data_IF_928227037642
#
_entry.id   IF_928227037642
#
_cell.length_a   1.000
_cell.length_b   1.000
_cell.length_c   1.000
_cell.angle_alpha   90.00
_cell.angle_beta   90.00
_cell.angle_gamma   90.00
#
_symmetry.space_group_name_H-M   'P 1'
#
loop_
_entity.id
_entity.type
_entity.pdbx_description
1 polymer ?
#
# COMPACT_ATOMS: atom_id res chain seq x y z
N UNK A 1 -23.55 10.37 -19.00
CA UNK A 1 -22.92 9.03 -19.39
C UNK A 1 -21.79 8.53 -17.79
N UNK A 2 -22.43 7.65 -16.71
CA UNK A 2 -21.48 7.43 -15.58
C UNK A 2 -22.33 6.02 -15.77
N UNK A 3 -21.18 5.50 -16.09
CA UNK A 3 -21.60 4.05 -16.13
C UNK A 3 -20.14 2.86 -15.87
N UNK A 4 -20.19 3.06 -14.71
CA UNK A 4 -18.94 1.83 -14.15
C UNK A 4 -19.10 1.44 -12.60
N UNK A 5 -20.51 0.61 -12.73
CA UNK A 5 -20.40 -0.30 -11.51
C UNK A 5 -18.81 -1.37 -10.94
N UNK A 6 -18.70 -0.45 -10.05
CA UNK A 6 -16.56 -1.52 -9.83
C UNK A 6 -16.82 -1.82 -8.40
N UNK A 7 -17.11 -2.82 -7.53
CA UNK A 7 -17.17 -3.31 -6.12
C UNK A 7 -16.09 -1.57 -5.55
N UNK A 8 -16.57 -1.31 -4.83
CA UNK A 8 -15.90 0.13 -4.30
C UNK A 8 -14.67 0.10 -3.37
N UNK A 9 -13.64 -0.67 -3.94
CA UNK A 9 -12.55 -0.86 -3.21
C UNK A 9 -12.04 0.83 -3.60
N UNK A 10 -11.70 1.67 -3.01
CA UNK A 10 -11.20 2.53 -2.82
C UNK A 10 -9.85 2.75 -3.47
N UNK A 11 -9.69 3.25 -4.86
CA UNK A 11 -8.39 2.76 -5.26
C UNK A 11 -6.65 3.41 -4.80
N UNK A 12 -7.23 4.32 -3.71
CA UNK A 12 -6.23 4.55 -2.88
C UNK A 12 -5.63 3.93 -1.42
N UNK A 13 -6.69 2.56 -1.33
CA UNK A 13 -6.24 1.04 -0.28
C UNK A 13 -5.59 0.10 -1.07
N UNK A 14 -5.79 0.46 -2.05
CA UNK A 14 -4.72 -1.23 -3.68
C UNK A 14 -3.24 -1.08 -3.23
N UNK A 15 -2.74 -1.96 -2.97
CA UNK A 15 -1.25 -1.89 -3.14
C UNK A 15 -1.11 -1.38 -4.58
N UNK A 16 0.11 -0.70 -4.06
CA UNK A 16 0.61 0.11 -5.44
C UNK A 16 1.91 -0.86 -6.17
N UNK A 17 1.96 -1.92 -5.93
CA UNK A 17 2.98 -3.16 -6.55
C UNK A 17 1.92 -3.76 -7.02
N UNK A 18 1.09 -5.02 -6.44
CA UNK A 18 0.41 -5.90 -7.32
C UNK A 18 -0.45 -5.66 -7.53
N UNK A 19 -1.16 -4.18 -7.51
CA UNK A 19 -2.73 -3.98 -7.65
C UNK A 19 -4.27 -4.82 -7.20
N UNK A 20 -3.67 -5.73 -6.58
CA UNK A 20 -4.51 -7.10 -6.11
C UNK A 20 -5.45 -6.91 -5.12
N UNK A 21 -4.21 -6.51 -3.99
CA UNK A 21 -4.60 -6.54 -2.60
C UNK A 21 -4.66 -5.15 -1.69
N UNK A 22 -5.40 -5.14 -0.74
CA UNK A 22 -5.13 -3.51 0.09
C UNK A 22 -4.02 -3.61 0.96
N UNK A 23 -3.35 -1.93 0.90
CA UNK A 23 -2.53 -1.64 1.37
C UNK A 23 -2.70 -1.83 3.20
N UNK A 24 -1.90 -2.96 3.62
CA UNK A 24 -1.74 -3.18 5.31
C UNK A 24 -0.41 -2.40 5.66
N UNK A 25 0.86 -2.07 5.40
CA UNK A 25 1.65 -1.99 5.95
C UNK A 25 2.12 -0.34 4.97
N UNK A 26 2.40 0.28 6.59
CA UNK A 26 3.52 1.80 6.67
C UNK A 26 4.65 1.31 6.81
N UNK A 27 5.80 2.36 5.88
CA UNK A 27 7.07 2.38 6.24
C UNK A 27 7.59 3.32 6.97
N UNK A 28 8.42 3.31 7.45
CA UNK A 28 9.37 3.71 8.61
C UNK A 28 10.78 4.09 7.88
N UNK A 29 11.19 5.62 7.98
CA UNK A 29 10.13 6.52 8.81
C UNK A 29 9.49 7.47 7.71
N UNK A 30 9.16 6.98 6.52
CA UNK A 30 8.21 7.89 5.73
C UNK A 30 7.20 8.07 5.81
N UNK A 31 6.11 7.19 6.29
CA UNK A 31 4.87 7.25 6.89
C UNK A 31 4.07 6.58 5.67
N UNK A 32 4.61 6.50 4.88
CA UNK A 32 3.39 6.12 3.56
C UNK A 32 3.17 4.60 3.63
N UNK A 33 1.33 4.39 3.45
CA UNK A 33 0.66 3.30 3.30
C UNK A 33 0.52 2.91 2.32
N UNK A 34 1.66 2.21 1.15
CA UNK A 34 1.48 1.90 -0.12
C UNK A 34 1.52 0.17 -0.77
N UNK A 35 1.98 -0.39 0.34
CA UNK A 35 2.13 -1.49 -0.13
C UNK A 35 0.66 -2.70 0.84
N UNK A 36 0.69 -4.05 0.24
CA UNK A 36 0.29 -4.81 1.17
C UNK A 36 1.61 -5.86 2.08
N UNK A 37 1.17 -6.39 2.76
CA UNK A 37 1.87 -7.36 3.95
C UNK A 37 3.31 -8.00 2.99
N UNK A 38 2.71 -9.21 1.97
CA UNK A 38 3.19 -9.61 0.96
C UNK A 38 4.71 -8.61 0.37
N UNK A 39 4.22 -7.88 -0.42
CA UNK A 39 4.78 -6.69 -1.54
C UNK A 39 5.80 -5.83 -0.86
N UNK A 40 5.48 -5.61 0.94
CA UNK A 40 6.39 -4.83 1.39
C UNK A 40 7.29 -5.70 2.12
N UNK A 41 7.50 -7.35 1.89
CA UNK A 41 9.13 -7.98 2.40
C UNK A 41 9.83 -7.73 0.99
N UNK A 42 9.48 -7.73 -0.20
CA UNK A 42 10.53 -8.06 -1.51
C UNK A 42 11.11 -6.14 -1.56
N UNK A 43 10.84 -5.23 -1.01
CA UNK A 43 11.35 -4.06 -1.37
C UNK A 43 12.07 -3.15 0.34
N UNK A 44 13.28 -3.00 -0.45
CA UNK A 44 13.98 -2.35 0.92
C UNK A 44 13.87 -0.83 0.80
N UNK A 45 13.26 0.15 -0.09
CA UNK A 45 13.24 1.12 -0.19
C UNK A 45 11.32 1.65 -0.17
N UNK A 46 11.18 2.34 0.13
CA UNK A 46 9.62 2.99 -0.35
C UNK A 46 9.92 3.29 -1.71
N UNK A 47 8.39 2.26 -2.58
CA UNK A 47 8.14 2.65 -3.49
C UNK A 47 7.47 4.24 -4.32
N UNK A 48 6.92 4.74 -3.00
CA UNK A 48 6.20 6.26 -3.30
C UNK A 48 7.44 7.54 -3.43
N UNK A 49 8.13 7.06 -2.04
CA UNK A 49 9.10 7.90 -1.99
C UNK A 49 10.93 7.65 -2.18
N UNK A 50 11.15 6.86 -2.69
CA UNK A 50 12.96 5.94 -2.37
C UNK A 50 13.18 6.20 -1.24
N UNK A 51 12.51 6.25 -0.17
CA UNK A 51 13.23 6.51 0.90
C UNK A 51 13.82 5.01 1.82
N UNK A 52 14.77 4.91 1.81
CA UNK A 52 15.60 3.43 2.61
C UNK A 52 14.16 2.93 4.01
N UNK A 53 13.40 1.87 3.36
CA UNK A 53 12.95 1.11 4.90
C UNK A 53 13.74 1.21 5.97
N UNK A 54 13.49 1.51 7.54
CA UNK A 54 14.34 1.08 8.51
C UNK A 54 13.29 0.37 9.57
N UNK A 55 11.98 0.31 8.95
CA UNK A 55 11.02 -0.58 9.72
C UNK A 55 9.71 -0.20 9.05
N UNK A 56 9.06 -1.12 9.68
CA UNK A 56 7.63 -1.19 8.67
C UNK A 56 6.33 -1.63 10.18
N UNK A 57 5.30 -1.11 9.89
CA UNK A 57 4.35 -0.92 10.77
C UNK A 57 2.60 -1.61 9.94
N UNK A 58 2.18 -3.00 10.52
CA UNK A 58 0.95 -3.40 9.76
C UNK A 58 0.12 -2.89 10.48
N UNK A 59 -1.24 -1.73 9.50
CA UNK A 59 -2.42 -1.32 9.90
C UNK A 59 -3.17 -1.96 9.45
N UNK A 60 -4.77 -2.21 10.72
CA UNK A 60 -6.06 -2.37 10.73
C UNK A 60 -7.08 -0.94 10.11
N UNK A 61 -7.27 -1.24 8.97
CA UNK A 61 -8.47 -0.69 8.91
C UNK A 61 -9.63 -1.30 9.12
N UNK A 62 -10.63 -0.74 9.52
CA UNK A 62 -12.11 -0.87 10.06
C UNK A 62 -13.18 -0.33 9.37
#
# INVERSE_FOLDING_TARGET
MKSKESSNINEKYVCKICLVSEVKIVFLPSGHLVTCTTCALQVSHCPLCRNNIKGSVKVYLG
#
